data_IF_041061828423
#
_entry.id   IF_041061828423
#
_cell.length_a   1.000
_cell.length_b   1.000
_cell.length_c   1.000
_cell.angle_alpha   90.00
_cell.angle_beta   90.00
_cell.angle_gamma   90.00
#
_symmetry.space_group_name_H-M   'P 1'
#
loop_
_entity.id
_entity.type
_entity.pdbx_description
1 polymer ?
#
# COMPACT_ATOMS: atom_id res chain seq x y z
N UNK A 1 9.31 8.89 26.13
CA UNK A 1 8.47 7.84 25.57
C UNK A 1 8.57 8.28 23.69
N UNK A 2 9.41 7.80 22.66
CA UNK A 2 9.08 8.10 21.48
C UNK A 2 7.63 8.32 21.05
N UNK A 3 7.14 9.02 21.10
CA UNK A 3 5.31 8.93 20.56
C UNK A 3 5.50 8.90 19.19
N UNK A 4 5.84 7.34 18.73
CA UNK A 4 5.83 7.15 16.66
C UNK A 4 4.34 7.61 17.31
N UNK A 5 3.82 8.63 16.32
CA UNK A 5 2.65 8.62 15.11
C UNK A 5 3.07 8.21 14.23
N UNK A 6 3.48 7.02 14.37
CA UNK A 6 3.87 6.10 13.21
C UNK A 6 2.72 6.81 11.88
N UNK A 7 3.22 7.78 10.99
CA UNK A 7 2.58 8.78 10.15
C UNK A 7 1.98 7.64 8.90
N UNK A 8 1.09 7.42 8.29
CA UNK A 8 -0.22 6.22 7.97
C UNK A 8 0.77 6.26 6.39
N UNK A 9 1.37 7.71 5.93
CA UNK A 9 1.76 7.15 5.12
C UNK A 9 3.07 6.39 4.64
N UNK A 10 3.93 6.58 5.60
CA UNK A 10 5.03 5.47 6.00
C UNK A 10 4.93 4.06 5.98
N UNK A 11 3.80 3.70 6.82
CA UNK A 11 3.22 2.34 6.61
C UNK A 11 3.22 1.71 5.19
N UNK A 12 2.35 2.73 4.71
CA UNK A 12 1.93 2.21 3.48
C UNK A 12 2.70 1.90 2.51
N UNK A 13 4.28 2.88 2.66
CA UNK A 13 4.91 2.63 1.27
C UNK A 13 5.61 1.66 1.45
N UNK A 14 6.28 1.19 3.25
CA UNK A 14 7.13 0.12 3.43
C UNK A 14 6.50 -1.34 3.04
N UNK A 15 5.07 -1.29 3.14
CA UNK A 15 3.94 -2.33 3.51
C UNK A 15 4.02 -3.07 1.19
N UNK A 16 3.92 -1.46 0.68
CA UNK A 16 3.70 -1.75 -0.78
C UNK A 16 4.64 -1.83 -1.58
N UNK A 17 6.63 -1.17 -1.00
CA UNK A 17 7.08 -1.79 -1.62
C UNK A 17 7.63 -3.18 -1.36
N UNK A 18 7.56 -3.83 0.13
CA UNK A 18 7.81 -5.51 0.40
C UNK A 18 6.49 -6.43 -0.46
N UNK A 19 5.31 -5.42 -0.91
CA UNK A 19 4.72 -6.12 -1.92
C UNK A 19 5.45 -6.31 -3.26
N UNK A 20 5.76 -5.19 -3.45
CA UNK A 20 6.47 -5.09 -4.81
C UNK A 20 7.56 -6.16 -4.48
N UNK A 21 8.61 -6.33 -4.30
CA UNK A 21 9.63 -6.79 -4.09
C UNK A 21 9.52 -8.31 -3.88
N UNK A 22 8.74 -9.08 -2.70
CA UNK A 22 8.13 -10.38 -2.77
C UNK A 22 7.09 -10.74 -4.10
N UNK A 23 6.62 -9.74 -4.87
CA UNK A 23 6.18 -10.33 -6.71
C UNK A 23 7.40 -10.10 -7.55
N UNK A 24 7.93 -9.38 -7.16
CA UNK A 24 9.08 -9.39 -8.32
C UNK A 24 10.24 -10.69 -7.86
N UNK A 25 10.27 -11.19 -6.83
CA UNK A 25 11.09 -12.55 -6.42
C UNK A 25 10.13 -13.64 -6.67
N UNK A 26 9.25 -13.45 -6.48
CA UNK A 26 7.86 -14.52 -7.14
C UNK A 26 8.56 -14.85 -8.79
N UNK A 27 8.26 -13.69 -9.56
CA UNK A 27 8.28 -14.09 -10.59
C UNK A 27 9.42 -14.08 -11.23
N UNK A 28 10.36 -13.62 -11.09
CA UNK A 28 11.53 -13.36 -11.18
C UNK A 28 12.82 -14.87 -10.89
N UNK A 29 12.35 -15.46 -9.77
CA UNK A 29 12.71 -16.81 -9.13
C UNK A 29 12.20 -17.90 -9.69
N UNK A 30 10.94 -17.58 -8.96
CA UNK A 30 9.88 -19.07 -8.61
C UNK A 30 8.97 -18.91 -10.30
N UNK A 31 9.03 -18.08 -11.37
CA UNK A 31 7.94 -18.13 -12.29
C UNK A 31 6.41 -17.82 -11.69
N UNK A 32 6.17 -17.28 -11.00
CA UNK A 32 5.29 -17.06 -10.29
C UNK A 32 4.03 -15.66 -10.92
N UNK A 33 2.91 -16.05 -11.33
CA UNK A 33 2.31 -15.17 -12.60
C UNK A 33 1.55 -14.22 -10.98
N UNK A 34 1.16 -13.09 -11.71
CA UNK A 34 0.16 -12.55 -11.08
C UNK A 34 -1.08 -12.71 -11.19
N UNK A 35 -2.46 -12.32 -10.26
CA UNK A 35 -3.37 -13.15 -10.19
C UNK A 35 -4.52 -12.18 -11.02
N UNK A 36 -3.95 -10.72 -11.01
CA UNK A 36 -4.70 -9.45 -11.90
C UNK A 36 -4.40 -10.15 -13.19
N UNK A 37 -5.29 -10.26 -13.98
CA UNK A 37 -4.96 -10.87 -15.37
C UNK A 37 -4.46 -9.46 -16.52
N UNK A 38 -5.04 -8.28 -15.92
CA UNK A 38 -4.31 -6.95 -16.64
C UNK A 38 -2.97 -7.09 -16.10
N UNK A 39 -2.71 -6.73 -14.69
CA UNK A 39 -1.25 -6.83 -14.46
C UNK A 39 -0.76 -8.13 -15.08
N UNK A 40 -1.34 -9.32 -14.69
CA UNK A 40 -0.14 -10.25 -15.34
C UNK A 40 0.62 -10.44 -16.66
N UNK A 41 -0.39 -9.50 -17.77
CA UNK A 41 -0.17 -9.52 -19.36
C UNK A 41 0.99 -8.12 -19.21
N UNK A 42 1.04 -7.47 -18.19
CA UNK A 42 2.16 -6.17 -18.25
C UNK A 42 3.94 -6.80 -16.93
N UNK A 43 3.00 -7.94 -16.47
CA UNK A 43 4.43 -8.39 -15.84
C UNK A 43 4.94 -9.45 -16.62
N UNK A 44 4.20 -10.10 -17.52
CA UNK A 44 4.53 -10.61 -18.62
C UNK A 44 5.51 -10.33 -19.55
N UNK A 45 5.14 -8.99 -20.14
CA UNK A 45 5.88 -8.05 -21.14
C UNK A 45 6.84 -7.50 -21.08
N UNK A 46 6.71 -6.86 -19.87
CA UNK A 46 7.98 -5.85 -18.99
C UNK A 46 7.56 -5.52 -17.33
N UNK A 47 8.43 -6.08 -16.95
CA UNK A 47 8.73 -6.30 -15.53
C UNK A 47 9.49 -4.71 -15.09
N UNK A 48 10.11 -3.90 -15.59
CA UNK A 48 10.12 -2.63 -14.99
C UNK A 48 8.99 -1.48 -15.46
N UNK A 49 8.00 -1.73 -16.55
CA UNK A 49 6.54 -1.33 -16.24
C UNK A 49 6.37 -1.37 -15.10
N UNK A 50 5.58 -2.39 -14.95
CA UNK A 50 5.29 -3.38 -13.68
C UNK A 50 5.76 -2.49 -12.58
N UNK A 51 7.23 -2.90 -12.10
CA UNK A 51 7.98 -1.52 -10.89
C UNK A 51 7.42 -0.31 -11.03
N UNK A 52 7.54 0.45 -11.89
CA UNK A 52 7.03 1.79 -12.21
C UNK A 52 5.63 1.93 -12.04
N UNK A 53 4.53 1.20 -12.19
CA UNK A 53 3.06 1.18 -12.13
C UNK A 53 2.96 1.34 -10.44
N UNK A 54 3.55 -0.34 -9.81
CA UNK A 54 3.42 -0.53 -8.64
C UNK A 54 3.97 0.19 -7.83
N UNK A 55 5.07 0.90 -7.78
CA UNK A 55 5.60 1.93 -7.30
C UNK A 55 4.93 3.34 -6.83
N UNK A 56 4.92 3.71 -8.23
CA UNK A 56 4.37 4.98 -8.22
C UNK A 56 2.64 5.41 -7.63
N UNK A 57 1.97 4.06 -7.77
CA UNK A 57 0.68 3.57 -7.08
C UNK A 57 0.67 4.02 -5.54
N UNK A 58 1.81 2.93 -5.18
CA UNK A 58 2.06 3.03 -3.79
C UNK A 58 2.57 4.28 -3.21
N UNK A 59 3.34 4.89 -4.02
CA UNK A 59 3.68 6.54 -3.55
C UNK A 59 2.54 7.96 -3.27
N UNK A 60 1.87 7.22 -4.18
CA UNK A 60 0.78 8.13 -4.76
C UNK A 60 -0.15 7.79 -3.77
N UNK A 61 -0.51 7.26 -3.54
CA UNK A 61 -1.58 7.12 -2.32
C UNK A 61 -1.31 6.89 -1.08
N UNK A 62 0.05 6.43 -0.54
CA UNK A 62 0.49 7.29 0.46
C UNK A 62 1.02 8.53 0.99
N UNK A 63 1.55 9.47 -0.62
CA UNK A 63 0.87 11.18 -0.77
C UNK A 63 -0.47 11.78 0.04
N UNK A 64 -1.11 10.89 -1.04
CA UNK A 64 -2.79 11.24 -0.99
C UNK A 64 -3.12 10.95 0.59
N UNK A 65 -3.04 9.80 1.24
CA UNK A 65 -3.20 9.75 3.15
C UNK A 65 -2.51 10.90 3.66
N UNK A 66 -1.11 11.31 3.43
CA UNK A 66 -0.42 12.02 4.23
C UNK A 66 -1.15 13.33 3.89
N UNK A 67 -1.47 13.78 2.64
CA UNK A 67 -2.37 15.41 2.26
C UNK A 67 -3.75 15.09 2.87
N UNK A 68 -4.34 14.37 3.02
CA UNK A 68 -5.88 14.30 3.54
C UNK A 68 -5.55 14.78 5.27
N UNK A 69 -4.91 13.47 6.02
CA UNK A 69 -4.53 14.07 7.26
C UNK A 69 -3.85 15.18 7.69
N UNK A 70 -2.98 16.13 6.58
CA UNK A 70 -2.27 17.01 6.81
C UNK A 70 -3.49 18.28 6.70
N UNK A 71 -4.18 18.37 5.56
CA UNK A 71 -5.47 18.94 5.49
C UNK A 71 -6.53 18.62 6.56
N UNK A 72 -7.07 18.12 7.06
CA UNK A 72 -8.20 17.31 8.26
C UNK A 72 -7.11 18.20 9.28
N UNK A 73 -6.12 17.70 9.79
CA UNK A 73 -5.42 18.51 11.25
C UNK A 73 -5.71 19.56 11.06
N UNK A 74 -5.37 20.58 9.89
CA UNK A 74 -4.98 21.68 9.86
C UNK A 74 -6.46 22.78 9.78
N UNK A 75 -7.68 22.09 9.85
CA UNK A 75 -8.87 22.55 9.85
C UNK A 75 -9.11 23.03 11.37
N UNK A 76 -9.74 24.42 11.54
CA UNK A 76 -9.77 25.04 12.91
C UNK A 76 -10.39 24.81 13.87
N UNK A 77 -11.79 24.34 12.99
CA UNK A 77 -12.88 23.52 13.68
C UNK A 77 -13.18 22.15 13.95
N UNK A 78 -12.23 21.89 15.24
CA UNK A 78 -12.54 20.39 15.15
C UNK A 78 -13.54 19.58 15.80
N UNK A 79 -14.62 20.46 16.30
CA UNK A 79 -15.81 20.01 17.00
C UNK A 79 -16.48 19.27 16.34
N UNK A 80 -16.87 19.99 15.04
CA UNK A 80 -17.99 19.98 13.96
C UNK A 80 -17.91 18.45 13.47
N UNK A 81 -19.57 18.02 13.40
CA UNK A 81 -19.98 16.38 13.36
C UNK A 81 -18.97 16.03 11.59
N UNK A 82 -19.25 17.17 10.57
CA UNK A 82 -18.10 16.38 9.69
C UNK A 82 -16.83 16.27 9.77
N UNK A 83 -16.23 17.03 10.64
CA UNK A 83 -14.60 16.37 11.23
C UNK A 83 -14.19 15.68 11.43
N UNK A 84 -15.17 14.79 12.83
CA UNK A 84 -15.46 13.83 13.49
C UNK A 84 -15.85 12.70 12.42
N UNK A 85 -16.22 12.83 11.25
CA UNK A 85 -17.11 12.12 10.05
C UNK A 85 -15.83 11.71 9.31
N UNK A 86 -15.18 12.91 8.76
CA UNK A 86 -13.87 12.52 7.74
C UNK A 86 -12.94 11.86 8.57
N UNK A 87 -12.44 12.22 10.03
CA UNK A 87 -11.78 11.79 10.33
C UNK A 87 -11.86 9.92 10.82
N UNK A 88 -12.78 10.04 10.77
CA UNK A 88 -13.20 8.34 11.32
C UNK A 88 -13.29 7.88 9.81
N UNK A 89 -13.71 7.93 8.33
CA UNK A 89 -13.57 8.01 7.08
C UNK A 89 -12.20 7.49 6.89
N UNK A 90 -11.77 8.94 7.06
CA UNK A 90 -9.94 8.47 7.12
C UNK A 90 -9.09 7.15 7.85
N UNK A 91 -9.63 7.03 8.97
CA UNK A 91 -9.03 6.06 9.67
C UNK A 91 -9.66 4.60 9.09
N UNK A 92 -10.29 4.58 8.33
CA UNK A 92 -11.28 3.24 8.25
C UNK A 92 -10.71 3.31 6.62
N UNK A 93 -10.58 3.85 6.20
CA UNK A 93 -9.80 3.61 4.56
C UNK A 93 -8.47 3.71 5.15
N UNK A 94 -7.61 3.85 5.96
CA UNK A 94 -6.22 3.68 5.97
C UNK A 94 -6.17 2.33 6.94
N UNK A 95 -7.17 1.78 7.61
CA UNK A 95 -6.96 0.51 7.78
C UNK A 95 -7.77 -0.74 7.10
N UNK A 96 -8.41 -0.62 6.60
CA UNK A 96 -8.50 -1.04 5.07
C UNK A 96 -7.14 -0.85 4.09
N UNK A 97 -7.08 -0.05 3.49
CA UNK A 97 -5.75 -0.34 3.01
C UNK A 97 -4.53 -0.95 3.29
N UNK A 98 -4.32 -0.83 4.69
CA UNK A 98 -3.10 -1.75 5.46
C UNK A 98 -3.42 -3.05 5.39
N UNK A 99 -4.82 -3.44 5.45
CA UNK A 99 -5.30 -4.84 5.72
C UNK A 99 -5.05 -5.59 4.68
N UNK A 100 -5.55 -5.20 3.38
CA UNK A 100 -5.48 -5.68 2.21
C UNK A 100 -3.99 -5.93 1.53
N UNK A 101 -3.21 -4.49 2.11
CA UNK A 101 -1.67 -4.92 1.40
C UNK A 101 -0.91 -5.99 2.58
N UNK A 102 -1.24 -5.93 3.70
CA UNK A 102 -1.06 -7.42 4.37
C UNK A 102 -1.32 -8.47 4.14
N UNK A 103 -2.46 -8.65 3.49
CA UNK A 103 -3.01 -10.11 2.63
C UNK A 103 -2.15 -10.07 1.73
N UNK A 104 -1.90 -9.00 0.88
CA UNK A 104 -1.06 -8.85 -0.45
C UNK A 104 0.35 -9.72 0.20
N UNK A 105 1.22 -8.88 1.16
CA UNK A 105 2.58 -9.46 1.31
C UNK A 105 1.79 -11.04 2.01
N UNK A 106 1.15 -11.04 2.76
CA UNK A 106 1.18 -12.32 2.94
C UNK A 106 1.44 -13.59 2.02
N UNK A 107 0.62 -13.20 1.50
CA UNK A 107 0.18 -13.96 -0.34
C UNK A 107 1.45 -14.50 -0.75
N UNK A 108 1.72 -13.74 -1.33
CA UNK A 108 3.21 -13.38 -1.83
C UNK A 108 4.36 -14.18 -1.12
N UNK A 109 4.77 -13.92 0.85
CA UNK A 109 5.63 -14.56 0.98
C UNK A 109 5.27 -15.85 1.27
N UNK A 110 4.40 -16.30 0.97
CA UNK A 110 3.83 -17.78 1.03
C UNK A 110 4.22 -18.14 0.18
N UNK A 111 3.62 -18.11 -1.27
CA UNK A 111 4.20 -18.35 -2.59
C UNK A 111 6.06 -18.53 -2.11
N UNK A 112 6.87 -17.66 -2.41
CA UNK A 112 7.96 -17.56 -2.01
C UNK A 112 8.87 -18.81 -1.18
N UNK A 113 7.76 -18.45 0.17
CA UNK A 113 8.28 -19.68 1.14
C UNK A 113 8.48 -20.97 0.50
N UNK A 114 6.98 -21.02 0.00
CA UNK A 114 6.44 -22.34 -0.30
C UNK A 114 7.24 -22.82 -1.58
N UNK A 115 8.08 -22.09 -2.08
CA UNK A 115 8.82 -22.50 -3.47
C UNK A 115 10.73 -23.16 -2.96
N UNK A 116 10.47 -22.91 -1.76
CA UNK A 116 12.00 -22.83 -1.29
C UNK A 116 12.18 -24.40 -0.82
#
# INVERSE_FOLDING_TARGET
MLRIRAVPSLSLILMGSMDWLTTIIGIVYFGAVEGNPFIAGITQTSLPVFTAIKLSSTIMVALLFYKAEKTLLGTPDKSTRAFKFARIVLRVAYVVATVVLLFAVLNNLIVVVSAL
#
